data_IF_778778387138
#
_entry.id   IF_778778387138
#
_cell.length_a   1.000
_cell.length_b   1.000
_cell.length_c   1.000
_cell.angle_alpha   90.00
_cell.angle_beta   90.00
_cell.angle_gamma   90.00
#
_symmetry.space_group_name_H-M   'P 1'
#
loop_
_entity.id
_entity.type
_entity.pdbx_description
1 polymer ?
#
# COMPACT_ATOMS: atom_id res chain seq x y z
N UNK A 1 -31.77 11.41 -17.76
CA UNK A 1 -30.56 11.66 -17.46
C UNK A 1 -30.31 11.83 -16.09
N UNK A 2 -29.93 10.21 -15.46
CA UNK A 2 -29.68 10.28 -14.06
C UNK A 2 -28.41 9.78 -13.71
N UNK A 3 -27.74 11.05 -12.83
CA UNK A 3 -26.07 10.66 -12.06
C UNK A 3 -25.61 9.59 -12.09
N UNK A 4 -24.35 9.78 -13.14
CA UNK A 4 -23.16 8.93 -12.73
C UNK A 4 -22.73 8.70 -11.34
N UNK A 5 -22.85 7.63 -10.94
CA UNK A 5 -22.35 6.57 -9.71
C UNK A 5 -20.78 6.34 -9.77
N UNK A 6 -20.04 7.80 -9.94
CA UNK A 6 -18.36 7.05 -10.16
C UNK A 6 -18.13 6.40 -9.15
N UNK A 7 -18.34 5.06 -8.88
CA UNK A 7 -17.91 3.74 -7.95
C UNK A 7 -16.62 4.31 -8.05
N UNK A 8 -15.84 5.57 -7.23
CA UNK A 8 -14.67 6.13 -7.03
C UNK A 8 -14.31 4.58 -5.94
N UNK A 9 -13.08 3.63 -6.71
CA UNK A 9 -12.49 2.95 -6.20
C UNK A 9 -11.52 3.84 -4.94
N UNK A 10 -11.89 3.44 -4.05
CA UNK A 10 -11.01 4.84 -2.94
C UNK A 10 -9.39 3.72 -3.36
N UNK A 11 -8.49 4.87 -3.50
CA UNK A 11 -6.97 4.27 -3.45
C UNK A 11 -6.74 3.55 -2.01
N UNK A 12 -6.79 1.95 -2.63
CA UNK A 12 -6.19 1.38 -1.42
C UNK A 12 -4.86 1.63 -1.20
N UNK A 13 -4.51 2.68 -0.96
CA UNK A 13 -2.89 2.95 -0.65
C UNK A 13 -2.92 1.94 0.44
N UNK A 14 -1.11 1.65 0.71
CA UNK A 14 -0.38 0.73 1.05
C UNK A 14 -0.47 1.58 2.50
N UNK A 15 -1.16 1.71 3.74
CA UNK A 15 -0.61 2.37 4.63
C UNK A 15 0.59 1.82 5.76
N UNK A 16 1.51 2.32 6.16
CA UNK A 16 2.56 1.67 6.83
C UNK A 16 1.86 2.04 8.49
N UNK A 17 1.61 0.53 9.17
CA UNK A 17 0.97 0.67 10.37
C UNK A 17 2.33 1.03 11.74
N UNK A 18 3.54 1.28 11.04
CA UNK A 18 4.46 1.71 12.07
C UNK A 18 4.53 3.37 12.34
N UNK A 19 4.38 4.30 11.33
CA UNK A 19 3.90 5.26 11.42
C UNK A 19 3.00 6.02 10.71
N UNK A 20 2.13 5.69 9.76
CA UNK A 20 0.64 5.74 9.34
C UNK A 20 0.86 6.69 7.98
N UNK A 21 1.93 6.64 7.64
CA UNK A 21 2.15 7.02 6.36
C UNK A 21 1.60 6.17 4.70
N UNK A 22 0.71 6.84 3.85
CA UNK A 22 0.18 5.84 2.74
C UNK A 22 0.93 6.55 1.44
N UNK A 23 1.19 4.68 0.93
CA UNK A 23 2.05 4.62 -0.17
C UNK A 23 1.10 4.25 -1.51
N UNK A 24 1.34 4.69 -2.37
CA UNK A 24 0.71 4.36 -3.78
C UNK A 24 0.96 2.73 -4.11
N UNK A 25 1.86 1.87 -3.63
CA UNK A 25 2.08 0.69 -3.95
C UNK A 25 2.70 -0.05 -2.45
N UNK A 26 2.70 -1.29 -3.11
CA UNK A 26 3.29 -2.13 -1.40
C UNK A 26 4.55 -2.44 -1.98
N UNK A 27 5.80 -1.90 -2.59
CA UNK A 27 6.87 -1.93 -2.97
C UNK A 27 7.33 -0.61 -2.12
N UNK A 28 6.73 0.33 -2.70
CA UNK A 28 6.84 1.34 -2.10
C UNK A 28 7.10 1.67 -0.14
N UNK A 29 5.59 1.56 0.23
CA UNK A 29 5.32 0.61 1.42
C UNK A 29 6.84 -0.03 2.20
N UNK A 30 7.16 -0.88 1.47
CA UNK A 30 8.11 -1.87 2.13
C UNK A 30 9.48 -1.51 2.22
N UNK A 31 10.06 -0.92 1.53
CA UNK A 31 11.03 -0.17 1.03
C UNK A 31 11.42 1.26 2.30
N UNK A 32 9.96 1.91 2.43
CA UNK A 32 9.70 2.35 3.53
C UNK A 32 10.25 1.95 4.93
N UNK A 33 9.17 0.92 4.97
CA UNK A 33 9.51 -0.18 6.19
C UNK A 33 10.66 -0.49 6.83
N UNK A 34 11.48 -0.87 5.56
CA UNK A 34 12.15 -1.15 5.84
C UNK A 34 13.62 -0.19 5.99
N UNK A 35 13.34 0.80 5.14
CA UNK A 35 14.72 2.29 5.15
C UNK A 35 14.11 2.96 6.64
N UNK A 36 12.99 3.19 7.34
CA UNK A 36 12.59 3.75 8.18
C UNK A 36 12.30 3.17 9.29
N UNK A 37 12.10 1.72 9.28
CA UNK A 37 11.66 1.12 10.37
C UNK A 37 12.29 -0.11 10.66
N UNK A 38 13.59 -0.48 9.68
CA UNK A 38 14.40 -1.48 9.47
C UNK A 38 13.55 -2.91 9.59
N UNK A 39 12.18 -2.90 9.39
CA UNK A 39 11.58 -3.61 8.94
C UNK A 39 11.59 -4.80 7.62
N UNK A 40 12.42 -5.63 7.33
CA UNK A 40 12.47 -6.15 6.35
C UNK A 40 11.43 -7.52 6.12
N UNK A 41 9.75 -7.08 5.59
CA UNK A 41 8.98 -7.90 5.63
C UNK A 41 9.63 -8.52 4.16
N UNK A 42 10.57 -9.67 3.73
CA UNK A 42 10.34 -10.32 2.84
C UNK A 42 8.62 -10.79 2.17
N UNK A 43 8.26 -10.57 1.21
CA UNK A 43 6.46 -10.89 0.19
C UNK A 43 7.37 -12.33 0.58
N UNK A 44 6.31 -13.37 0.76
CA UNK A 44 5.88 -15.10 -0.34
C UNK A 44 6.14 -14.50 -1.24
N UNK A 45 6.91 -14.29 -2.20
CA UNK A 45 6.73 -14.68 -3.48
C UNK A 45 6.08 -16.01 -3.79
N UNK A 46 5.17 -16.29 -4.05
CA UNK A 46 3.86 -16.98 -4.60
C UNK A 46 5.01 -17.45 -6.06
N UNK A 47 5.92 -18.31 -5.87
CA UNK A 47 6.21 -19.41 -7.48
C UNK A 47 5.35 -20.50 -7.19
N UNK A 48 4.45 -20.27 -8.30
CA UNK A 48 3.69 -21.08 -8.94
C UNK A 48 4.39 -21.77 -9.65
#
# INVERSE_FOLDING_TARGET
>A
MSAATSSGKRPAGHRCNLCGRVFESADLLEAHKKMEHGESVHPPAGVG
#
